data_IF_349597917548
#
_entry.id   IF_349597917548
#
_cell.length_a   1.000
_cell.length_b   1.000
_cell.length_c   1.000
_cell.angle_alpha   90.00
_cell.angle_beta   90.00
_cell.angle_gamma   90.00
#
_symmetry.space_group_name_H-M   'P 1'
#
loop_
_entity.id
_entity.type
_entity.pdbx_description
1 polymer ?
#
# COMPACT_ATOMS: atom_id res chain seq x y z
N UNK A 1 4.26 -3.36 21.02
CA UNK A 1 4.24 -2.36 20.31
C UNK A 1 4.46 -2.45 18.55
N UNK A 2 5.73 -3.50 18.43
CA UNK A 2 5.76 -3.93 16.64
C UNK A 2 4.54 -4.33 15.91
N UNK A 3 4.29 -5.18 16.75
CA UNK A 3 3.19 -5.83 16.26
C UNK A 3 1.76 -4.80 15.73
N UNK A 4 1.55 -4.12 16.80
CA UNK A 4 0.89 -3.13 16.90
C UNK A 4 1.23 -2.17 15.55
N UNK A 5 1.92 -1.97 15.69
CA UNK A 5 2.23 -0.64 14.30
C UNK A 5 2.21 -1.81 12.91
N UNK A 6 2.99 -2.75 13.26
CA UNK A 6 2.52 -3.83 11.23
C UNK A 6 1.40 -3.94 11.08
N UNK A 7 -0.18 -3.94 12.44
CA UNK A 7 -1.40 -4.40 11.94
C UNK A 7 -1.77 -2.92 11.72
N UNK A 8 -1.41 -1.67 11.86
CA UNK A 8 -1.95 0.01 11.57
C UNK A 8 -1.61 -0.15 9.70
N UNK A 9 0.13 -0.67 9.99
CA UNK A 9 0.56 -0.72 8.62
C UNK A 9 0.01 -1.28 7.22
N UNK A 10 -0.75 -2.41 7.90
CA UNK A 10 -1.69 -3.80 6.85
C UNK A 10 -3.12 -2.83 6.64
N UNK A 11 -3.61 -1.75 8.15
CA UNK A 11 -4.63 -1.57 7.50
C UNK A 11 -4.63 0.15 6.59
N UNK A 12 -3.53 0.31 6.47
CA UNK A 12 -3.15 1.64 5.48
C UNK A 12 -3.32 0.99 4.60
N UNK A 13 -2.64 -0.49 3.75
CA UNK A 13 -2.15 -0.53 2.50
C UNK A 13 -3.35 -1.29 2.22
N UNK A 14 -4.45 -1.84 2.90
CA UNK A 14 -5.72 -2.28 2.28
C UNK A 14 -6.45 -1.16 1.35
N UNK A 15 -6.69 -0.09 2.27
CA UNK A 15 -7.04 1.04 1.66
C UNK A 15 -7.17 1.16 0.11
N UNK A 16 -5.93 1.12 -0.57
CA UNK A 16 -5.81 1.35 -2.16
C UNK A 16 -5.84 0.01 -2.71
N UNK A 17 -6.36 -1.27 -2.09
CA UNK A 17 -6.83 -2.47 -3.06
C UNK A 17 -8.35 -2.42 -2.78
N UNK A 18 -8.49 -1.76 -1.70
CA UNK A 18 -10.30 -1.64 -2.01
C UNK A 18 -10.45 -0.73 -2.70
N UNK A 19 -10.01 0.20 -2.81
CA UNK A 19 -10.18 1.29 -3.63
C UNK A 19 -10.58 1.15 -5.31
N UNK A 20 -8.67 0.06 -5.51
CA UNK A 20 -9.10 -0.35 -7.05
C UNK A 20 -10.43 -1.17 -7.24
N UNK A 21 -10.63 -2.07 -6.39
CA UNK A 21 -11.38 -3.47 -6.32
C UNK A 21 -12.82 -2.78 -6.46
N UNK A 22 -13.41 -1.85 -5.70
CA UNK A 22 -14.67 -0.81 -5.73
C UNK A 22 -14.83 -0.39 -7.33
N UNK A 23 -13.32 0.54 -7.58
CA UNK A 23 -13.77 1.41 -8.74
C UNK A 23 -12.47 0.93 -9.86
N UNK A 24 -12.45 -0.24 -10.49
CA UNK A 24 -11.84 -0.49 -11.45
C UNK A 24 -11.50 0.20 -12.51
N UNK A 25 -12.26 1.26 -12.95
CA UNK A 25 -12.27 2.22 -14.10
C UNK A 25 -10.70 3.07 -14.00
N UNK A 26 -10.61 3.43 -12.72
CA UNK A 26 -9.05 3.92 -12.44
C UNK A 26 -8.28 3.28 -12.54
N UNK A 27 -7.90 1.67 -12.52
CA UNK A 27 -6.78 0.91 -13.14
C UNK A 27 -7.06 0.92 -14.83
N UNK A 28 -7.88 0.58 -15.59
CA UNK A 28 -8.13 0.52 -16.90
C UNK A 28 -7.76 2.22 -17.72
N UNK A 29 -7.80 3.36 -17.14
CA UNK A 29 -7.47 4.37 -17.97
C UNK A 29 -5.84 4.66 -17.63
N UNK A 30 -4.99 4.46 -18.21
CA UNK A 30 -3.99 4.25 -18.09
C UNK A 30 -3.01 3.78 -17.00
N UNK A 31 -3.11 2.73 -16.45
CA UNK A 31 -2.53 1.65 -15.70
C UNK A 31 -1.15 2.27 -15.38
N UNK A 32 -0.19 2.22 -15.86
CA UNK A 32 0.89 2.66 -15.72
C UNK A 32 1.06 4.16 -14.66
N UNK A 33 0.38 4.84 -15.17
CA UNK A 33 0.72 6.64 -15.03
C UNK A 33 -0.37 6.32 -13.29
N UNK A 34 -1.78 5.85 -13.11
CA UNK A 34 -2.42 5.82 -12.09
C UNK A 34 -2.00 4.62 -10.72
N UNK A 35 -1.17 3.70 -11.48
CA UNK A 35 -0.84 3.16 -10.50
C UNK A 35 0.40 3.65 -10.05
N UNK A 36 1.56 4.35 -10.60
CA UNK A 36 2.61 5.18 -10.26
C UNK A 36 2.33 6.56 -9.39
N UNK A 37 0.93 7.21 -9.33
CA UNK A 37 0.47 7.96 -8.73
C UNK A 37 0.43 7.42 -7.54
N UNK A 38 -0.80 6.08 -7.21
CA UNK A 38 -0.96 5.37 -6.24
C UNK A 38 0.14 5.10 -5.65
N UNK A 39 1.28 4.36 -6.00
CA UNK A 39 2.10 4.35 -5.62
C UNK A 39 2.59 5.16 -4.52
N UNK A 40 3.26 6.01 -5.56
CA UNK A 40 3.86 6.75 -4.74
C UNK A 40 2.83 7.84 -3.72
N UNK A 41 1.58 7.88 -3.65
CA UNK A 41 1.08 8.58 -2.33
C UNK A 41 0.95 8.26 -1.34
N UNK A 42 0.98 6.23 -1.60
CA UNK A 42 0.68 5.10 -0.60
C UNK A 42 2.03 5.34 0.17
N UNK A 43 3.10 5.28 -0.64
CA UNK A 43 4.89 5.35 0.20
C UNK A 43 4.86 6.70 0.99
N UNK A 44 4.33 7.84 0.61
CA UNK A 44 4.24 9.44 1.21
C UNK A 44 3.72 9.37 2.57
N UNK A 45 2.43 8.85 2.15
CA UNK A 45 1.30 8.18 3.85
C UNK A 45 1.73 7.49 4.82
N UNK A 46 2.67 6.28 3.97
CA UNK A 46 3.39 5.61 4.72
C UNK A 46 4.59 5.93 5.94
N UNK A 47 4.92 6.39 4.98
CA UNK A 47 6.71 7.09 5.47
C UNK A 47 6.18 8.41 6.27
N UNK A 48 5.33 9.09 6.19
CA UNK A 48 4.85 10.24 7.44
C UNK A 48 3.84 9.58 8.48
N UNK A 49 3.70 8.44 8.48
CA UNK A 49 3.00 7.31 9.69
C UNK A 49 4.32 7.11 10.68
N UNK A 50 5.06 6.16 9.63
CA UNK A 50 6.23 5.45 10.27
C UNK A 50 7.32 6.95 11.35
N UNK A 51 7.15 8.16 9.80
CA UNK A 51 7.88 9.20 10.95
C UNK A 51 7.08 9.50 12.67
N UNK A 52 6.00 9.90 12.72
CA UNK A 52 4.95 10.22 13.55
C UNK A 52 5.22 8.95 14.71
N UNK A 53 4.68 7.96 14.19
CA UNK A 53 4.78 6.80 15.31
C UNK A 53 6.38 6.99 16.20
N UNK A 54 7.34 6.68 15.40
CA UNK A 54 9.14 6.31 16.01
C UNK A 54 9.47 7.53 16.75
N UNK A 55 8.48 9.04 16.57
CA UNK A 55 9.11 9.97 17.13
C UNK A 55 7.99 10.63 18.20
N UNK A 56 6.87 10.34 18.25
CA UNK A 56 5.78 10.83 19.24
C UNK A 56 5.75 9.30 20.07
N UNK A 57 6.45 8.13 20.52
CA UNK A 57 6.19 7.14 21.03
C UNK A 57 7.82 7.04 21.66
N UNK A 58 8.86 7.87 21.28
CA UNK A 58 10.13 7.66 21.70
C UNK A 58 10.89 6.39 21.11
N UNK A 59 10.64 5.83 20.01
CA UNK A 59 11.12 4.52 20.35
C UNK A 59 12.79 4.47 20.13
N UNK A 60 13.76 3.52 20.52
CA UNK A 60 15.02 3.31 21.08
C UNK A 60 15.44 2.69 19.80
N UNK A 61 14.71 1.64 19.60
CA UNK A 61 15.27 0.76 18.11
C UNK A 61 14.35 0.91 16.85
N UNK A 62 14.21 2.29 16.34
CA UNK A 62 13.54 3.08 15.51
C UNK A 62 13.74 1.88 14.24
N UNK A 63 14.71 2.12 13.86
CA UNK A 63 15.29 0.64 12.62
C UNK A 63 14.47 -0.27 12.51
N UNK A 64 14.14 -0.88 13.18
CA UNK A 64 13.62 -2.01 13.30
C UNK A 64 11.83 -1.60 13.08
N UNK A 65 11.32 -0.49 13.64
CA UNK A 65 10.03 -0.45 12.96
C UNK A 65 9.80 0.23 11.26
N UNK A 66 11.36 0.73 10.73
CA UNK A 66 11.25 0.94 9.42
C UNK A 66 11.53 -0.12 8.60
N UNK A 67 12.41 -1.00 9.01
CA UNK A 67 12.45 -2.05 7.88
C UNK A 67 11.05 -2.89 7.94
N UNK A 68 10.49 -3.12 9.05
CA UNK A 68 9.14 -4.12 9.32
C UNK A 68 8.01 -3.29 8.34
N UNK A 69 8.01 -2.37 8.63
CA UNK A 69 7.17 -1.40 7.94
C UNK A 69 7.35 -1.63 6.44
N UNK A 70 8.59 -1.31 6.24
CA UNK A 70 8.90 -1.38 4.26
C UNK A 70 8.52 -2.64 3.78
N UNK A 71 8.89 -3.55 5.01
CA UNK A 71 8.70 -5.01 4.22
C UNK A 71 6.98 -5.56 4.26
N UNK A 72 6.20 -4.67 5.55
CA UNK A 72 4.26 -4.54 5.19
C UNK A 72 4.53 -4.24 3.87
N UNK A 73 4.76 -3.31 3.78
CA UNK A 73 3.97 -2.35 2.89
C UNK A 73 4.11 -2.96 1.42
N UNK A 74 5.66 -4.04 1.12
CA UNK A 74 6.30 -4.28 -0.15
C UNK A 74 5.12 -5.74 -0.40
N UNK A 75 4.57 -6.20 0.80
CA UNK A 75 3.80 -7.29 0.48
C UNK A 75 2.81 -7.30 0.34
N UNK A 76 1.64 -6.26 0.79
CA UNK A 76 0.57 -5.37 0.38
C UNK A 76 0.51 -5.45 -1.11
N UNK A 77 1.88 -4.75 -1.20
CA UNK A 77 2.14 -3.80 -2.76
C UNK A 77 2.30 -5.04 -3.86
N UNK A 78 2.58 -6.12 -3.44
CA UNK A 78 2.58 -7.50 -4.29
C UNK A 78 1.23 -7.70 -4.64
N UNK A 79 0.47 -8.29 -3.53
CA UNK A 79 -0.80 -8.38 -3.43
C UNK A 79 -1.63 -7.41 -4.18
N UNK A 80 -1.54 -6.23 -4.11
CA UNK A 80 -2.44 -5.20 -4.94
C UNK A 80 -2.32 -5.69 -6.36
N UNK A 81 -0.84 -5.45 -7.09
CA UNK A 81 -0.35 -5.71 -8.14
C UNK A 81 -0.92 -7.01 -8.85
N UNK A 82 -1.02 -7.97 -8.07
CA UNK A 82 -1.98 -9.21 -8.37
C UNK A 82 -3.32 -9.47 -8.44
N UNK A 83 -3.83 -8.47 -7.39
CA UNK A 83 -5.80 -8.22 -7.92
C UNK A 83 -5.57 -6.86 -9.23
N UNK A 84 -5.13 -6.00 -9.35
CA UNK A 84 -4.86 -5.29 -10.50
C UNK A 84 -4.55 -6.32 -12.17
N UNK A 85 -3.66 -7.15 -11.77
CA UNK A 85 -3.49 -8.07 -12.72
C UNK A 85 -4.30 -9.05 -13.11
N UNK A 86 -5.30 -9.28 -11.98
CA UNK A 86 -6.61 -10.61 -12.30
C UNK A 86 -7.34 -9.51 -12.84
N UNK A 87 -7.98 -8.04 -12.57
CA UNK A 87 -8.93 -7.22 -13.02
C UNK A 87 -8.65 -6.52 -14.02
N UNK A 88 -7.74 -6.38 -14.44
CA UNK A 88 -6.85 -6.11 -16.09
C UNK A 88 -7.56 -7.32 -17.47
N UNK A 89 -7.39 -8.51 -16.94
CA UNK A 89 -7.04 -9.51 -17.66
C UNK A 89 -8.74 -9.83 -18.11
N UNK A 90 -9.46 -10.27 -16.89
CA UNK A 90 -11.34 -9.77 -16.89
C UNK A 90 -11.63 -9.20 -17.76
N UNK A 91 -10.87 -7.66 -17.64
CA UNK A 91 -11.79 -7.25 -18.30
C UNK A 91 -11.64 -6.65 -19.89
N UNK A 92 -10.32 -7.72 -20.62
CA UNK A 92 -9.44 -7.92 -21.94
C UNK A 92 -10.50 -9.04 -22.66
N UNK A 93 -10.80 -9.80 -21.48
CA UNK A 93 -11.75 -11.01 -22.43
C UNK A 93 -13.11 -10.37 -22.40
N UNK A 94 -13.59 -9.31 -21.50
CA UNK A 94 -15.00 -9.19 -22.35
C UNK A 94 -15.09 -7.43 -23.05
N UNK A 95 -14.04 -7.61 -23.94
CA UNK A 95 -14.17 -6.45 -25.01
C UNK A 95 -14.03 -7.52 -25.90
#
# INVERSE_FOLDING_TARGET
>A
MILIFNIIIAFLCIVPIILVKVYPKIVHKNHFKNHAIIFTVKILIISMFIYFFIFNLSIPNYKIFIISGYINFTFFHIIEGLINQKILLKNDEKK
#
